data_IF_717190813557
#
_entry.id   IF_717190813557
#
_cell.length_a   1.000
_cell.length_b   1.000
_cell.length_c   1.000
_cell.angle_alpha   90.00
_cell.angle_beta   90.00
_cell.angle_gamma   90.00
#
_symmetry.space_group_name_H-M   'P 1'
#
loop_
_entity.id
_entity.type
_entity.pdbx_description
1 polymer ?
#
# COMPACT_ATOMS: atom_id res chain seq x y z
N UNK A 1 29.30 -2.30 -68.64
CA UNK A 1 29.61 -2.09 -67.61
C UNK A 1 28.12 -2.69 -66.59
N UNK A 2 28.31 -4.08 -65.90
CA UNK A 2 27.06 -4.73 -65.30
C UNK A 2 27.52 -4.61 -63.95
N UNK A 3 26.76 -3.95 -63.11
CA UNK A 3 27.26 -4.30 -61.72
C UNK A 3 26.72 -5.38 -61.24
N UNK A 4 27.41 -6.19 -60.98
CA UNK A 4 26.54 -7.46 -59.74
C UNK A 4 26.50 -6.69 -58.41
N UNK A 5 25.41 -6.17 -58.01
CA UNK A 5 24.80 -6.03 -56.73
C UNK A 5 24.65 -7.23 -56.02
N UNK A 6 25.54 -8.13 -55.31
CA UNK A 6 25.80 -8.75 -54.25
C UNK A 6 24.92 -8.93 -53.00
N UNK A 7 23.74 -9.22 -52.83
CA UNK A 7 22.68 -9.05 -51.98
C UNK A 7 23.85 -10.24 -50.60
N UNK A 8 23.94 -9.36 -49.78
CA UNK A 8 24.26 -10.40 -48.40
C UNK A 8 23.23 -10.73 -47.82
N UNK A 9 23.19 -12.06 -47.61
CA UNK A 9 21.83 -12.48 -46.50
C UNK A 9 21.84 -12.20 -45.05
N UNK A 10 21.03 -11.50 -44.69
CA UNK A 10 20.84 -11.30 -43.07
C UNK A 10 21.07 -12.30 -42.35
N UNK A 11 22.38 -12.28 -40.96
CA UNK A 11 23.21 -13.23 -40.45
C UNK A 11 21.58 -13.26 -39.72
N UNK A 12 20.96 -14.60 -39.88
CA UNK A 12 20.35 -14.72 -38.32
C UNK A 12 21.12 -15.05 -37.44
N UNK A 13 20.91 -14.09 -36.08
CA UNK A 13 21.40 -14.21 -34.83
C UNK A 13 20.31 -15.40 -34.17
N UNK A 14 20.95 -16.38 -34.36
CA UNK A 14 20.33 -17.75 -33.77
C UNK A 14 20.37 -16.88 -31.98
N UNK A 15 19.32 -16.91 -31.21
CA UNK A 15 19.20 -16.54 -30.11
C UNK A 15 19.92 -17.50 -29.09
N UNK A 16 21.21 -17.07 -28.86
CA UNK A 16 21.70 -17.52 -27.42
C UNK A 16 20.67 -17.63 -26.54
N UNK A 17 20.25 -19.00 -26.28
CA UNK A 17 19.46 -19.19 -25.14
C UNK A 17 20.18 -18.84 -23.86
N UNK A 18 20.31 -18.10 -23.59
CA UNK A 18 20.63 -17.50 -21.88
C UNK A 18 19.72 -17.93 -21.26
N UNK A 19 19.88 -19.05 -20.56
CA UNK A 19 19.12 -20.09 -19.58
C UNK A 19 18.87 -18.68 -18.48
N UNK A 20 18.18 -18.13 -18.36
CA UNK A 20 17.70 -17.26 -16.98
C UNK A 20 17.42 -17.84 -16.11
N UNK A 21 18.53 -18.21 -15.56
CA UNK A 21 18.86 -19.59 -14.08
C UNK A 21 18.37 -18.41 -12.99
N UNK A 22 17.27 -18.76 -12.48
CA UNK A 22 16.48 -18.33 -11.52
C UNK A 22 16.21 -19.44 -10.49
N UNK A 23 17.28 -20.02 -10.01
CA UNK A 23 17.12 -21.08 -9.22
C UNK A 23 17.08 -20.42 -7.61
N UNK A 24 17.27 -19.08 -6.92
CA UNK A 24 17.11 -18.53 -5.77
C UNK A 24 16.00 -18.04 -5.74
N UNK A 25 15.14 -17.47 -6.59
CA UNK A 25 13.91 -16.91 -6.85
C UNK A 25 12.80 -17.46 -6.41
N UNK A 26 11.87 -17.12 -5.54
CA UNK A 26 10.22 -17.79 -5.01
C UNK A 26 9.70 -18.30 -6.33
N UNK A 27 9.16 -19.21 -6.92
CA UNK A 27 8.82 -19.77 -7.44
C UNK A 27 7.26 -19.07 -8.44
N UNK A 28 6.79 -18.29 -6.95
CA UNK A 28 5.91 -17.56 -7.37
C UNK A 28 5.86 -16.08 -7.73
N UNK A 29 7.21 -15.81 -7.85
CA UNK A 29 7.45 -14.75 -8.91
C UNK A 29 7.92 -14.73 -9.59
N UNK A 30 8.58 -15.87 -9.88
CA UNK A 30 8.85 -16.88 -11.01
C UNK A 30 7.73 -16.66 -12.31
N UNK A 31 6.93 -17.09 -11.54
CA UNK A 31 5.58 -17.20 -12.01
C UNK A 31 4.83 -15.73 -12.92
N UNK A 32 4.56 -14.99 -12.02
CA UNK A 32 4.41 -13.40 -12.00
C UNK A 32 5.59 -12.76 -13.58
N UNK A 33 6.81 -12.79 -13.22
CA UNK A 33 7.93 -12.72 -14.05
C UNK A 33 7.14 -13.23 -15.56
N UNK A 34 7.30 -14.49 -15.55
CA UNK A 34 6.93 -15.01 -16.91
C UNK A 34 5.30 -14.48 -17.37
N UNK A 35 4.66 -14.51 -16.45
CA UNK A 35 3.05 -13.79 -16.82
C UNK A 35 3.16 -12.64 -17.52
N UNK A 36 4.36 -11.44 -16.91
CA UNK A 36 4.68 -10.48 -17.50
C UNK A 36 5.20 -10.19 -18.73
N UNK A 37 6.39 -11.39 -18.64
CA UNK A 37 6.95 -11.51 -20.52
C UNK A 37 5.79 -11.52 -21.76
N UNK A 38 4.85 -12.41 -21.16
CA UNK A 38 3.63 -12.96 -22.27
C UNK A 38 2.34 -12.22 -22.59
N UNK A 39 2.25 -11.34 -21.09
CA UNK A 39 0.82 -10.39 -21.38
C UNK A 39 0.78 -9.39 -21.28
N UNK A 40 2.45 -8.68 -21.08
CA UNK A 40 3.04 -7.06 -20.40
C UNK A 40 2.19 -7.13 -19.32
N UNK A 41 1.68 -7.44 -18.45
CA UNK A 41 1.35 -7.53 -16.93
C UNK A 41 1.13 -8.92 -16.66
N UNK A 42 1.28 -8.63 -15.20
CA UNK A 42 1.05 -9.29 -14.15
C UNK A 42 -0.16 -9.46 -12.60
N UNK A 43 -0.75 -10.67 -12.68
CA UNK A 43 -1.85 -10.32 -11.61
C UNK A 43 -1.84 -11.33 -10.65
N UNK A 44 -1.78 -10.53 -9.13
CA UNK A 44 -2.03 -10.76 -8.13
C UNK A 44 -2.87 -11.87 -7.94
N UNK A 45 -3.09 -13.31 -7.20
CA UNK A 45 -4.11 -13.92 -7.11
C UNK A 45 -4.72 -12.78 -6.03
N UNK A 46 -5.69 -12.53 -6.17
CA UNK A 46 -6.47 -11.77 -5.08
C UNK A 46 -7.03 -12.96 -4.25
N UNK A 47 -7.03 -13.03 -2.64
CA UNK A 47 -8.22 -13.79 -2.10
C UNK A 47 -9.14 -13.82 -2.60
N UNK A 48 -10.32 -14.61 -2.73
CA UNK A 48 -11.38 -14.71 -3.20
C UNK A 48 -12.18 -13.88 -1.81
N UNK A 49 -12.59 -12.63 -2.37
CA UNK A 49 -13.43 -12.23 -1.29
C UNK A 49 -13.94 -13.18 0.11
N UNK A 50 -13.93 -13.57 0.71
CA UNK A 50 -14.49 -14.37 1.71
C UNK A 50 -16.20 -13.89 2.27
N UNK A 51 -16.86 -14.44 1.78
CA UNK A 51 -17.92 -13.39 1.90
C UNK A 51 -18.05 -12.14 2.00
N UNK A 52 -18.82 -11.30 1.23
CA UNK A 52 -18.82 -9.65 1.22
C UNK A 52 -18.50 -9.22 3.16
N UNK A 53 -18.18 -8.55 3.59
CA UNK A 53 -18.55 -7.81 4.75
C UNK A 53 -20.20 -7.59 5.11
N UNK A 54 -20.29 -8.59 5.75
CA UNK A 54 -21.66 -8.42 5.90
C UNK A 54 -22.16 -7.11 7.38
N UNK A 55 -20.97 -6.41 7.24
CA UNK A 55 -20.94 -5.59 8.44
C UNK A 55 -20.85 -3.98 7.97
N UNK A 56 -21.37 -2.69 8.39
CA UNK A 56 -21.21 -1.68 7.45
C UNK A 56 -19.94 -1.09 8.27
N UNK A 57 -19.42 -0.71 7.76
CA UNK A 57 -17.93 -0.07 7.64
C UNK A 57 -17.67 0.97 7.88
N UNK A 58 -16.96 2.40 8.83
CA UNK A 58 -16.82 3.43 8.92
C UNK A 58 -15.00 3.75 8.42
N UNK A 59 -15.22 4.48 7.77
CA UNK A 59 -14.24 5.42 6.88
C UNK A 59 -14.05 6.60 7.21
N UNK A 60 -12.85 7.11 7.99
CA UNK A 60 -12.35 8.28 8.06
C UNK A 60 -11.72 8.79 6.74
N UNK A 61 -12.10 9.86 5.94
CA UNK A 61 -11.75 10.50 5.01
C UNK A 61 -10.59 12.06 5.70
N UNK A 62 -9.19 11.48 5.79
CA UNK A 62 -8.62 12.74 6.70
C UNK A 62 -7.94 13.78 5.66
N UNK A 63 -8.44 14.89 5.94
CA UNK A 63 -8.15 16.32 5.48
C UNK A 63 -7.74 17.27 6.31
N UNK A 64 -7.67 18.48 5.52
CA UNK A 64 -7.54 19.70 6.16
C UNK A 64 -8.73 19.91 7.42
N UNK A 65 -8.82 19.47 8.42
CA UNK A 65 -9.46 19.53 9.74
C UNK A 65 -8.23 20.31 10.83
N UNK A 66 -9.01 20.75 12.06
CA UNK A 66 -8.41 21.15 12.95
C UNK A 66 -8.35 20.37 14.03
N UNK A 67 -8.76 18.89 13.83
CA UNK A 67 -8.43 17.85 15.14
C UNK A 67 -7.14 17.83 15.05
N UNK A 68 -6.88 17.76 17.02
CA UNK A 68 -5.51 17.49 17.02
C UNK A 68 -4.60 16.01 16.55
N UNK A 69 -3.68 15.55 16.18
CA UNK A 69 -2.82 14.50 15.52
C UNK A 69 -2.86 13.70 16.27
N UNK A 70 -3.25 13.30 18.07
CA UNK A 70 -3.46 12.62 18.86
C UNK A 70 -4.81 12.10 18.46
N UNK A 71 -5.82 13.03 18.53
CA UNK A 71 -7.68 12.51 18.19
C UNK A 71 -7.34 11.74 17.10
N UNK A 72 -6.63 12.11 15.56
CA UNK A 72 -6.79 11.41 14.70
C UNK A 72 -6.41 10.15 14.76
N UNK A 73 -4.59 10.04 15.78
CA UNK A 73 -4.34 8.89 16.09
C UNK A 73 -4.96 7.87 16.90
N UNK A 74 -5.36 8.01 17.53
CA UNK A 74 -6.82 7.21 18.52
C UNK A 74 -7.82 6.86 17.76
N UNK A 75 -8.69 7.31 17.01
CA UNK A 75 -9.82 6.93 16.41
C UNK A 75 -9.47 5.98 15.05
N UNK A 76 -8.07 6.73 14.26
CA UNK A 76 -7.76 5.48 13.15
C UNK A 76 -7.23 4.06 13.93
N UNK A 77 -6.09 4.42 14.73
CA UNK A 77 -5.56 3.07 15.69
C UNK A 77 -6.57 2.28 16.25
N UNK A 78 -7.65 2.70 16.55
CA UNK A 78 -8.71 2.38 17.49
C UNK A 78 -9.78 1.86 16.53
N UNK A 79 -10.50 1.79 15.18
CA UNK A 79 -11.10 2.01 14.41
C UNK A 79 -10.52 0.94 13.73
N UNK A 80 -9.34 0.62 13.14
CA UNK A 80 -8.28 -0.56 12.76
C UNK A 80 -8.61 -1.83 13.69
N UNK A 81 -9.06 -1.70 15.25
CA UNK A 81 -8.86 -3.29 15.92
C UNK A 81 -10.74 -3.33 16.81
N UNK A 82 -11.38 -2.77 16.23
CA UNK A 82 -13.00 -3.20 16.69
C UNK A 82 -13.55 -4.50 15.60
N UNK A 83 -13.94 -5.39 16.55
CA UNK A 83 -14.72 -6.49 15.81
C UNK A 83 -15.67 -5.83 14.72
N UNK A 84 -16.53 -6.84 14.04
CA UNK A 84 -17.50 -6.67 13.61
C UNK A 84 -19.09 -5.61 13.76
N UNK A 85 -19.14 -6.12 14.93
CA UNK A 85 -20.08 -5.59 15.78
C UNK A 85 -19.92 -4.57 16.02
N UNK A 86 -19.21 -4.27 16.83
CA UNK A 86 -18.20 -2.45 16.99
C UNK A 86 -17.89 -1.58 15.90
N UNK A 87 -17.86 -2.06 14.81
CA UNK A 87 -17.71 -1.74 13.66
C UNK A 87 -18.65 -1.17 12.75
N UNK A 88 -19.91 -2.20 12.98
CA UNK A 88 -21.23 -1.51 12.36
C UNK A 88 -21.35 -0.45 13.27
N UNK A 89 -21.48 -0.12 14.85
CA UNK A 89 -21.68 0.71 15.75
C UNK A 89 -21.08 1.73 14.81
N UNK A 90 -20.03 2.07 14.87
CA UNK A 90 -19.31 3.23 14.21
C UNK A 90 -19.96 4.12 13.01
N UNK A 91 -20.28 3.12 12.10
CA UNK A 91 -21.05 3.76 11.04
C UNK A 91 -22.76 4.26 11.63
N UNK A 92 -23.04 3.79 12.31
CA UNK A 92 -24.46 3.26 12.81
C UNK A 92 -24.24 5.51 13.83
N UNK A 93 -23.47 5.55 14.81
CA UNK A 93 -22.84 6.59 14.94
C UNK A 93 -22.98 8.04 13.90
N UNK A 94 -22.07 7.56 13.16
CA UNK A 94 -21.79 8.59 11.93
C UNK A 94 -22.94 9.26 11.15
N UNK A 95 -23.41 7.99 10.71
CA UNK A 95 -25.38 8.47 10.08
C UNK A 95 -26.24 9.06 11.00
N UNK A 96 -25.83 8.66 12.24
CA UNK A 96 -26.84 9.05 13.14
C UNK A 96 -26.69 10.69 13.03
N UNK A 97 -25.29 11.16 13.31
CA UNK A 97 -25.27 12.60 13.22
C UNK A 97 -25.65 13.27 12.00
N UNK A 98 -25.27 12.14 11.13
CA UNK A 98 -24.94 12.79 9.62
C UNK A 98 -25.74 11.87 8.68
N UNK A 99 -26.99 11.94 8.96
CA UNK A 99 -28.13 11.28 8.20
C UNK A 99 -28.00 11.43 6.44
N UNK A 100 -26.94 12.08 5.64
CA UNK A 100 -26.86 12.13 4.49
C UNK A 100 -25.77 11.01 4.09
N UNK A 101 -25.31 10.51 5.14
CA UNK A 101 -24.11 9.48 5.26
C UNK A 101 -24.45 8.34 4.10
N UNK A 102 -24.55 7.70 3.25
CA UNK A 102 -25.32 6.09 2.76
C UNK A 102 -23.81 5.72 2.54
N UNK A 103 -23.95 3.84 2.56
CA UNK A 103 -22.99 2.85 2.81
C UNK A 103 -22.73 2.88 0.91
N UNK A 104 -21.90 2.50 0.48
CA UNK A 104 -21.09 2.35 -0.67
C UNK A 104 -21.30 1.07 -1.30
N UNK A 105 -20.51 0.79 -2.09
CA UNK A 105 -21.09 -0.53 -2.66
C UNK A 105 -20.13 -1.98 -2.24
N UNK A 106 -19.23 -1.26 -1.03
CA UNK A 106 -18.06 -1.78 0.01
C UNK A 106 -19.06 -2.37 1.27
N UNK A 107 -20.29 -1.41 1.53
CA UNK A 107 -20.48 -1.62 2.57
C UNK A 107 -19.95 -0.67 3.54
N UNK A 108 -19.19 0.18 3.25
CA UNK A 108 -18.64 1.41 3.73
C UNK A 108 -19.34 2.69 3.41
N UNK A 109 -19.11 3.35 5.07
CA UNK A 109 -19.82 4.35 5.43
C UNK A 109 -18.62 5.33 5.11
N UNK A 110 -18.28 6.91 4.50
CA UNK A 110 -17.39 7.60 4.39
C UNK A 110 -17.11 8.68 5.40
N UNK A 111 -16.75 9.31 6.32
CA UNK A 111 -17.17 10.70 6.64
C UNK A 111 -15.54 11.70 7.05
N UNK A 112 -15.87 12.66 6.01
CA UNK A 112 -14.83 13.51 5.86
C UNK A 112 -14.62 14.08 7.58
N UNK A 113 -13.26 14.33 7.55
CA UNK A 113 -13.03 14.42 9.14
C UNK A 113 -13.10 15.90 9.87
N UNK A 114 -13.41 16.55 8.81
CA UNK A 114 -13.89 18.26 9.40
C UNK A 114 -15.11 18.18 9.31
N UNK A 115 -15.86 17.14 9.25
CA UNK A 115 -17.31 16.74 10.02
C UNK A 115 -17.48 16.26 11.33
N UNK A 116 -16.36 15.50 11.58
CA UNK A 116 -16.46 14.82 13.03
C UNK A 116 -16.16 15.97 14.14
N UNK A 117 -17.47 16.48 14.41
CA UNK A 117 -17.76 17.18 15.42
C UNK A 117 -17.59 16.84 17.26
N UNK A 118 -17.43 17.01 18.22
CA UNK A 118 -16.66 16.98 19.31
C UNK A 118 -17.94 15.58 20.26
N UNK A 119 -19.08 15.69 19.54
CA UNK A 119 -20.11 14.70 19.95
C UNK A 119 -19.90 13.33 19.36
N UNK A 120 -19.39 13.22 17.90
CA UNK A 120 -19.16 12.36 17.23
C UNK A 120 -17.69 11.55 17.23
N UNK A 121 -17.01 12.64 17.82
CA UNK A 121 -15.17 11.92 18.29
C UNK A 121 -15.95 11.20 19.78
N UNK A 122 -16.41 11.46 20.15
CA UNK A 122 -16.81 11.42 22.16
C UNK A 122 -17.17 10.16 22.26
N UNK A 123 -18.37 9.79 20.85
CA UNK A 123 -18.74 8.29 20.91
C UNK A 123 -18.23 7.28 20.54
N UNK A 124 -17.56 8.05 19.12
CA UNK A 124 -16.23 7.24 18.91
C UNK A 124 -15.48 6.16 19.23
N UNK A 125 -14.68 7.43 20.39
CA UNK A 125 -13.54 7.28 20.90
C UNK A 125 -14.23 6.75 22.20
N UNK A 126 -15.37 6.45 23.08
CA UNK A 126 -16.08 5.62 23.96
C UNK A 126 -16.24 4.50 23.07
N UNK A 127 -17.15 3.82 22.19
CA UNK A 127 -16.87 2.69 21.87
C UNK A 127 -15.32 2.34 21.20
N UNK A 128 -14.46 2.94 20.93
CA UNK A 128 -13.20 2.64 20.79
C UNK A 128 -12.43 1.62 22.40
N UNK A 129 -12.88 2.63 23.47
CA UNK A 129 -11.75 2.41 24.46
C UNK A 129 -13.07 1.29 25.53
N UNK A 130 -14.14 1.03 24.81
CA UNK A 130 -15.30 -0.31 25.24
C UNK A 130 -14.09 -1.59 25.29
N UNK A 131 -13.80 -2.50 26.28
CA UNK A 131 -13.00 -3.75 25.86
C UNK A 131 -13.19 -4.82 25.19
N UNK A 132 -14.86 -4.64 25.01
CA UNK A 132 -15.68 -5.17 24.68
C UNK A 132 -15.20 -5.25 23.40
N UNK A 133 -15.68 -4.01 22.42
CA UNK A 133 -15.34 -3.90 21.13
C UNK A 133 -14.33 -4.41 20.30
N UNK A 134 -13.24 -4.71 20.95
CA UNK A 134 -12.26 -5.50 20.41
C UNK A 134 -12.00 -7.13 20.84
N UNK A 135 -13.20 -7.59 21.26
CA UNK A 135 -13.30 -8.70 21.62
C UNK A 135 -13.28 -9.70 20.08
N UNK A 136 -12.30 -10.45 19.70
CA UNK A 136 -12.07 -11.37 18.66
C UNK A 136 -11.46 -10.76 17.53
N UNK A 137 -11.75 -11.49 16.04
CA UNK A 137 -10.54 -10.56 15.04
C UNK A 137 -11.29 -9.31 15.23
N UNK A 138 -10.32 -8.41 14.50
CA UNK A 138 -10.54 -7.38 14.12
C UNK A 138 -11.47 -7.58 12.78
N UNK A 139 -12.00 -6.42 12.29
CA UNK A 139 -13.06 -6.85 10.35
C UNK A 139 -12.38 -6.83 9.62
N UNK A 140 -12.12 -7.88 9.14
CA UNK A 140 -11.61 -8.57 7.94
C UNK A 140 -11.71 -7.41 6.71
N UNK A 141 -10.54 -6.46 6.36
CA UNK A 141 -11.22 -6.12 5.08
C UNK A 141 -10.36 -6.43 4.20
N UNK A 142 -11.14 -7.30 2.95
CA UNK A 142 -10.12 -7.97 1.89
C UNK A 142 -9.33 -6.88 0.93
N UNK A 143 -9.93 -5.48 1.62
CA UNK A 143 -8.91 -4.66 0.54
C UNK A 143 -8.02 -4.06 1.49
N UNK A 144 -7.69 -4.82 2.23
CA UNK A 144 -6.53 -4.43 2.88
C UNK A 144 -5.12 -5.68 2.90
N UNK A 145 -5.99 -6.97 1.87
CA UNK A 145 -4.48 -8.03 1.72
C UNK A 145 -4.26 -7.72 0.12
N UNK A 146 -3.78 -6.61 0.05
CA UNK A 146 -3.57 -6.50 -1.78
C UNK A 146 -2.08 -6.64 -1.97
N UNK A 147 -1.57 -7.51 -1.40
CA UNK A 147 -0.21 -7.75 -1.65
C UNK A 147 1.02 -7.01 -2.21
N UNK A 148 0.97 -6.00 -1.18
CA UNK A 148 1.82 -4.71 -1.01
C UNK A 148 3.52 -5.73 -0.82
N UNK A 149 3.59 -6.83 -0.46
CA UNK A 149 5.13 -7.59 -0.69
C UNK A 149 5.20 -7.81 -1.88
N UNK A 150 4.51 -8.59 -2.66
CA UNK A 150 4.61 -8.90 -3.72
C UNK A 150 5.15 -8.16 -4.67
N UNK A 151 4.10 -6.51 -4.56
CA UNK A 151 5.05 -5.58 -5.62
C UNK A 151 6.37 -5.49 -5.31
N UNK A 152 6.58 -5.37 -4.44
CA UNK A 152 7.68 -4.72 -3.77
C UNK A 152 8.89 -5.92 -3.92
N UNK A 153 8.37 -7.40 -3.96
CA UNK A 153 9.56 -8.14 -4.49
C UNK A 153 9.72 -8.14 -5.71
N UNK A 154 8.83 -8.69 -6.67
CA UNK A 154 8.31 -8.35 -8.18
C UNK A 154 9.53 -6.76 -8.57
N UNK A 155 9.41 -5.48 -7.71
CA UNK A 155 10.19 -4.79 -7.91
C UNK A 155 11.83 -5.00 -7.80
N UNK A 156 11.89 -5.90 -6.97
CA UNK A 156 13.47 -5.86 -6.98
C UNK A 156 13.71 -7.03 -7.83
N UNK A 157 13.24 -8.08 -8.41
CA UNK A 157 13.41 -9.32 -9.09
C UNK A 157 13.67 -8.55 -10.28
N UNK A 158 12.53 -7.37 -10.59
CA UNK A 158 12.93 -6.66 -12.09
C UNK A 158 14.36 -5.70 -11.94
N UNK A 159 14.68 -5.25 -10.93
CA UNK A 159 15.65 -4.60 -10.82
C UNK A 159 16.64 -5.58 -10.63
N UNK A 160 16.98 -6.77 -10.54
CA UNK A 160 18.09 -7.48 -10.52
C UNK A 160 18.26 -8.00 -11.90
N UNK A 161 16.86 -8.19 -12.48
CA UNK A 161 17.04 -8.78 -13.92
C UNK A 161 17.16 -7.41 -15.09
N UNK A 162 17.13 -5.77 -14.16
CA UNK A 162 17.39 -4.89 -15.18
C UNK A 162 16.16 -5.19 -15.87
N UNK A 163 14.90 -5.14 -16.04
CA UNK A 163 13.75 -5.28 -16.56
C UNK A 163 12.85 -4.01 -16.42
N UNK A 164 13.19 -3.23 -17.16
CA UNK A 164 12.36 -1.59 -16.72
C UNK A 164 11.36 -1.50 -16.60
N UNK A 165 10.30 -2.07 -17.79
CA UNK A 165 9.20 -2.33 -17.82
C UNK A 165 8.47 -2.88 -16.79
N UNK A 166 8.26 -3.85 -16.49
CA UNK A 166 8.43 -4.72 -15.40
C UNK A 166 8.25 -3.74 -13.78
N UNK A 167 9.49 -3.33 -13.66
CA UNK A 167 10.09 -2.23 -12.17
C UNK A 167 8.19 -0.92 -12.48
N UNK A 168 8.47 -0.41 -13.27
CA UNK A 168 7.47 0.52 -13.40
C UNK A 168 6.10 0.02 -13.43
N UNK A 169 6.03 -1.13 -13.94
CA UNK A 169 4.62 -1.64 -13.44
C UNK A 169 4.69 -1.75 -11.91
N UNK A 170 5.63 -2.57 -11.62
CA UNK A 170 5.17 -2.73 -10.27
C UNK A 170 5.29 -1.55 -9.25
N UNK A 171 5.84 -0.09 -9.93
CA UNK A 171 5.73 1.07 -8.81
C UNK A 171 4.38 1.32 -9.17
N UNK A 172 3.69 0.90 -10.58
CA UNK A 172 2.74 1.89 -10.69
C UNK A 172 1.28 0.89 -10.04
N UNK A 173 1.56 -0.16 -9.86
CA UNK A 173 0.76 -1.38 -8.74
C UNK A 173 0.64 -0.63 -7.92
N UNK A 174 2.09 -0.78 -6.45
CA UNK A 174 1.76 -0.39 -5.78
C UNK A 174 1.28 0.97 -5.44
N UNK A 175 1.71 1.92 -6.53
CA UNK A 175 1.26 3.03 -6.04
C UNK A 175 -0.39 3.34 -6.09
N UNK A 176 -0.96 2.26 -7.05
CA UNK A 176 -2.41 2.47 -6.78
C UNK A 176 -2.97 2.08 -5.66
N UNK A 177 -2.25 0.58 -5.06
CA UNK A 177 -3.06 0.07 -3.92
C UNK A 177 -2.34 0.68 -2.09
N UNK A 178 -1.44 1.39 -2.52
CA UNK A 178 -1.58 2.66 -1.44
C UNK A 178 -1.94 2.94 -1.03
N UNK A 179 -2.95 3.83 -1.62
CA UNK A 179 -4.15 5.15 -1.30
C UNK A 179 -5.15 4.57 -0.50
N UNK A 180 -5.35 2.91 -0.73
CA UNK A 180 -6.44 2.09 -0.57
C UNK A 180 -6.09 1.56 0.29
N UNK A 181 -4.71 1.30 1.25
CA UNK A 181 -4.81 0.91 2.67
C UNK A 181 -5.14 2.02 3.74
N UNK A 182 -6.35 2.02 3.91
CA UNK A 182 -6.65 2.82 5.28
C UNK A 182 -5.41 2.51 6.19
N UNK A 183 -4.70 3.99 6.18
CA UNK A 183 -3.65 4.41 6.98
C UNK A 183 -2.51 3.54 6.87
N UNK A 184 -1.43 3.90 6.13
CA UNK A 184 -0.29 2.62 5.97
C UNK A 184 0.33 3.07 7.33
N UNK A 185 0.02 3.55 8.64
CA UNK A 185 0.51 2.52 9.97
C UNK A 185 -0.33 1.87 10.73
N UNK A 186 -1.55 1.39 10.39
CA UNK A 186 -2.45 0.47 10.69
C UNK A 186 -1.80 -0.91 10.11
N UNK A 187 -1.94 -0.90 8.90
CA UNK A 187 -1.23 -2.13 8.17
C UNK A 187 0.10 -2.57 8.84
N UNK A 188 0.54 -3.66 9.28
CA UNK A 188 1.83 -3.96 9.50
C UNK A 188 2.54 -4.38 8.30
N UNK A 189 1.96 -5.07 7.02
CA UNK A 189 2.87 -5.32 5.90
C UNK A 189 3.66 -4.25 5.23
N UNK A 190 2.82 -2.57 5.24
CA UNK A 190 3.98 -1.81 4.86
C UNK A 190 5.25 -1.83 5.71
N UNK A 191 5.51 -1.85 6.58
CA UNK A 191 6.60 -1.67 7.09
C UNK A 191 7.63 -3.15 7.19
N UNK A 192 6.90 -3.87 6.81
CA UNK A 192 7.75 -5.36 5.76
C UNK A 192 8.16 -4.77 4.71
N UNK A 193 7.04 -4.13 4.04
CA UNK A 193 7.74 -3.44 2.46
C UNK A 193 9.22 -2.56 2.74
N UNK A 194 8.74 -1.95 3.66
CA UNK A 194 10.17 -0.85 3.76
C UNK A 194 11.32 -1.74 4.24
N UNK A 195 11.35 -2.67 5.04
CA UNK A 195 12.19 -3.04 5.46
C UNK A 195 12.88 -4.49 3.88
N UNK A 196 11.90 -4.71 3.61
CA UNK A 196 12.27 -5.58 2.15
C UNK A 196 12.73 -5.06 1.20
N UNK A 197 12.59 -3.39 0.73
CA UNK A 197 12.30 -2.67 -0.20
C UNK A 197 13.81 -1.70 -0.14
N UNK A 198 14.19 -1.63 1.38
CA UNK A 198 15.05 -0.28 1.79
C UNK A 198 16.66 -1.80 1.81
N UNK A 199 16.26 -2.97 1.80
CA UNK A 199 17.12 -3.97 2.60
C UNK A 199 17.76 -4.58 1.07
N UNK A 200 16.54 -4.35 0.07
CA UNK A 200 17.07 -5.50 -1.28
C UNK A 200 17.13 -4.63 -2.53
N UNK A 201 16.92 -3.42 -2.83
CA UNK A 201 16.97 -2.85 -3.70
C UNK A 201 18.23 -2.43 -3.93
N UNK A 202 18.97 -2.50 -5.43
CA UNK A 202 20.22 -2.71 -5.73
C UNK A 202 20.67 -1.53 -5.84
N UNK A 203 19.90 -0.26 -6.21
CA UNK A 203 20.09 0.72 -6.31
C UNK A 203 19.67 1.77 -5.18
N UNK A 204 20.28 2.18 -4.77
CA UNK A 204 20.00 3.69 -3.21
C UNK A 204 19.67 4.64 -3.82
N UNK A 205 20.04 5.11 -4.66
CA UNK A 205 19.94 6.33 -5.19
C UNK A 205 19.02 6.66 -6.52
N UNK A 206 18.32 6.76 -6.26
CA UNK A 206 17.10 6.96 -7.42
C UNK A 206 16.02 6.05 -7.66
N UNK A 207 16.07 4.94 -6.26
CA UNK A 207 14.75 3.93 -6.43
C UNK A 207 13.78 4.85 -6.13
N UNK A 208 12.60 4.98 -7.59
CA UNK A 208 11.78 5.52 -7.56
C UNK A 208 10.84 4.62 -6.42
N UNK A 209 10.75 3.51 -5.88
CA UNK A 209 9.95 2.50 -5.41
C UNK A 209 10.88 3.12 -3.66
N UNK A 210 11.88 3.13 -2.99
CA UNK A 210 12.15 4.00 -2.33
C UNK A 210 11.48 5.40 -1.84
N UNK A 211 11.42 6.07 -2.71
CA UNK A 211 11.07 7.39 -2.95
C UNK A 211 9.01 7.52 -2.83
N UNK A 212 8.55 6.52 -3.63
CA UNK A 212 6.95 5.99 -3.18
C UNK A 212 6.89 6.04 -1.92
N UNK A 213 7.70 5.41 -1.31
CA UNK A 213 7.15 4.51 0.29
C UNK A 213 7.74 5.97 1.31
N UNK A 214 8.80 6.54 0.59
CA UNK A 214 8.73 8.08 1.53
C UNK A 214 8.26 8.91 1.72
N UNK A 215 7.23 9.34 0.34
CA UNK A 215 6.62 10.25 0.19
C UNK A 215 5.20 9.59 0.74
N UNK A 216 4.71 8.26 0.85
CA UNK A 216 3.79 7.43 1.85
C UNK A 216 3.94 8.35 2.95
N UNK A 217 4.90 7.86 4.06
CA UNK A 217 5.09 7.75 4.95
C UNK A 217 5.12 9.21 5.69
N UNK A 218 5.31 10.30 4.69
CA UNK A 218 5.56 12.01 4.81
C UNK A 218 4.14 12.35 4.79
N UNK A 219 3.22 11.68 3.78
CA UNK A 219 1.95 12.19 3.77
C UNK A 219 1.38 11.15 5.25
N UNK A 220 1.63 10.41 5.64
CA UNK A 220 1.03 10.06 7.34
C UNK A 220 1.68 10.75 8.39
N UNK A 221 2.68 11.15 8.32
CA UNK A 221 3.48 11.81 9.17
C UNK A 221 2.86 13.49 9.46
N UNK A 222 2.37 14.07 8.27
CA UNK A 222 1.30 15.04 7.82
C UNK A 222 0.17 15.25 8.70
N UNK A 223 -0.26 13.98 8.65
CA UNK A 223 -2.05 13.75 9.38
C UNK A 223 -1.63 13.51 10.65
N UNK A 224 -0.63 11.89 10.96
CA UNK A 224 -0.83 11.53 12.39
C UNK A 224 0.27 11.95 13.11
N UNK A 225 1.35 12.67 12.81
CA UNK A 225 2.59 12.93 13.43
C UNK A 225 3.34 11.84 13.26
N UNK A 226 4.40 11.78 14.22
CA UNK A 226 5.84 11.35 14.52
C UNK A 226 4.71 9.59 15.30
N UNK A 227 5.56 8.38 14.84
CA UNK A 227 5.23 7.45 15.85
C UNK A 227 6.51 6.44 15.77
N UNK A 228 6.13 5.50 16.83
CA UNK A 228 7.63 4.62 17.16
C UNK A 228 8.12 4.12 16.26
N UNK A 229 7.06 3.57 15.54
CA UNK A 229 7.60 2.13 14.95
C UNK A 229 8.13 3.12 13.54
N UNK A 230 7.82 4.33 13.03
CA UNK A 230 8.40 4.99 11.73
C UNK A 230 9.57 5.62 12.31
N UNK A 231 9.71 6.05 13.72
CA UNK A 231 10.62 6.48 13.57
C UNK A 231 12.09 5.35 14.39
N UNK A 232 11.43 3.83 14.50
CA UNK A 232 12.84 3.08 14.73
C UNK A 232 12.84 2.57 13.04
N UNK A 233 12.08 2.48 12.28
CA UNK A 233 12.31 2.10 10.73
C UNK A 233 13.14 3.65 10.20
N UNK A 234 13.06 5.13 10.67
CA UNK A 234 13.88 5.54 10.12
C UNK A 234 15.23 5.81 10.63
N UNK A 235 15.54 5.56 11.79
CA UNK A 235 16.67 5.18 12.91
C UNK A 235 17.51 3.63 11.97
N UNK A 236 16.78 3.26 11.37
CA UNK A 236 17.10 1.68 10.99
C UNK A 236 17.76 1.78 9.81
N UNK A 237 16.99 2.89 8.66
CA UNK A 237 16.91 3.32 7.45
C UNK A 237 17.02 4.89 7.52
N UNK A 238 18.62 5.36 7.38
CA UNK A 238 18.50 6.70 7.41
C UNK A 238 18.29 7.47 5.87
N UNK A 239 18.26 6.74 4.87
CA UNK A 239 17.42 6.84 3.54
C UNK A 239 16.54 7.17 3.55
N UNK A 240 15.02 6.67 4.56
CA UNK A 240 13.90 7.23 4.64
C UNK A 240 13.88 8.16 5.04
N UNK A 241 14.18 8.52 6.42
CA UNK A 241 14.71 9.59 7.00
C UNK A 241 14.96 10.93 5.79
N UNK A 242 16.02 10.82 5.14
CA UNK A 242 16.74 12.14 4.25
C UNK A 242 15.92 12.23 3.47
N UNK A 243 14.66 11.19 2.72
CA UNK A 243 13.80 10.99 1.93
C UNK A 243 12.51 12.12 2.01
N UNK A 244 12.48 11.74 3.14
CA UNK A 244 11.02 12.65 4.05
C UNK A 244 11.67 13.84 4.31
N UNK A 245 12.65 14.01 4.84
CA UNK A 245 12.97 15.48 4.73
C UNK A 245 12.88 16.18 3.27
N UNK A 246 13.70 15.20 2.27
CA UNK A 246 13.80 16.05 1.30
C UNK A 246 12.15 16.43 0.46
N UNK A 247 11.31 15.49 0.87
CA UNK A 247 10.00 15.42 0.68
C UNK A 247 9.37 17.25 1.53
N UNK A 248 9.61 17.13 2.64
CA UNK A 248 9.24 18.79 3.61
C UNK A 248 9.55 19.72 2.94
N UNK A 249 11.02 19.49 2.25
CA UNK A 249 12.04 20.92 1.95
C UNK A 249 11.80 20.72 0.28
N UNK A 250 11.64 20.28 -0.19
CA UNK A 250 11.93 20.36 -2.02
C UNK A 250 13.35 20.00 -1.95
N UNK A 251 14.11 19.97 -3.35
CA UNK A 251 15.24 19.85 -3.69
C UNK A 251 15.60 21.38 -4.07
#
# INVERSE_FOLDING_TARGET
MSASNSYKEPKQFEKEEQKLDLPDDEPALVKLFLQFLYEMDYHIPKKEPGSEPATLCLEIVWGNDQLERRVRRNLDEGLAKLNDKAMGRTADIAQGHRSYLLPDENNSVAIDSSELDISIIFELTTLINDPGSSNGPPVYRPDLDVGLMIYAKVYCVAEKYNIKALKELAVENLTYELPHVMVLFTNNEIFDVIDYIFSNSLDTKGCEMRRLLASEVYGCLKIFGMKSRIEEKMKQYPDLALLNVQETFGD
#
